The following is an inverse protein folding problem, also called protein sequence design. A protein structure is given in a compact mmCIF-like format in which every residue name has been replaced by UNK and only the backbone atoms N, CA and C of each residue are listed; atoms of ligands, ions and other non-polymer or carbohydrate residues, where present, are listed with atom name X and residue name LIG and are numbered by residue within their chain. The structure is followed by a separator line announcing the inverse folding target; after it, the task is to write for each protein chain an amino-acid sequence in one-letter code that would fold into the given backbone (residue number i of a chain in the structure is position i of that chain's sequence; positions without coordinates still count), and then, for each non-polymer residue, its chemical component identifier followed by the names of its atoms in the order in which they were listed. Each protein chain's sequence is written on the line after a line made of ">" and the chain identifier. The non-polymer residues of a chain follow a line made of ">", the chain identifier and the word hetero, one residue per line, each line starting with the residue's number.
data_IF_466708010167
#
_entry.id   IF_466708010167
#
_cell.length_a   1.000
_cell.length_b   1.000
_cell.length_c   1.000
_cell.angle_alpha   90.00
_cell.angle_beta   90.00
_cell.angle_gamma   90.00
#
_symmetry.space_group_name_H-M   'P 1'
#
loop_
_entity.id
_entity.type
_entity.pdbx_description
1 polymer ?
#
# COMPACT_ATOMS: atom_id res chain seq x y z
N UNK A 1 -19.24 -10.73 10.71
CA UNK A 1 -18.00 -11.15 9.43
C UNK A 1 -17.33 -9.88 9.59
N UNK A 2 -16.19 -10.00 10.31
CA UNK A 2 -14.84 -8.77 10.55
C UNK A 2 -14.56 -8.39 8.88
N UNK A 3 -14.74 -6.85 8.89
CA UNK A 3 -14.34 -6.25 7.60
C UNK A 3 -13.07 -6.31 7.65
N UNK A 4 -11.80 -7.20 6.89
CA UNK A 4 -10.58 -6.28 7.54
C UNK A 4 -10.13 -5.07 7.20
N UNK A 5 -9.66 -4.32 8.02
CA UNK A 5 -9.75 -2.43 7.50
C UNK A 5 -8.45 -2.16 6.73
N UNK A 6 -8.79 -2.02 5.83
CA UNK A 6 -7.61 -1.79 4.46
C UNK A 6 -8.12 0.06 3.93
N UNK A 7 -7.27 0.64 3.89
CA UNK A 7 -7.29 2.59 3.25
C UNK A 7 -7.55 2.22 2.07
N UNK A 8 -8.34 3.24 1.78
CA UNK A 8 -8.85 3.32 0.40
C UNK A 8 -7.76 3.14 -0.75
N UNK A 9 -7.53 4.03 -0.41
CA UNK A 9 -6.51 4.04 -1.93
C UNK A 9 -5.59 3.13 -1.87
N UNK A 10 -5.48 1.99 -0.86
CA UNK A 10 -4.94 0.74 -1.17
C UNK A 10 -5.41 0.01 -2.38
N UNK A 11 -6.71 0.60 -2.21
CA UNK A 11 -7.52 -0.36 -3.73
C UNK A 11 -7.35 0.18 -5.09
N UNK A 12 -6.75 1.60 -5.05
CA UNK A 12 -6.80 2.10 -5.98
C UNK A 12 -5.48 1.56 -7.10
N UNK A 13 -5.76 1.24 -8.24
CA UNK A 13 -5.30 0.80 -9.29
C UNK A 13 -3.78 2.00 -10.03
N UNK A 14 -2.69 1.59 -10.07
CA UNK A 14 -1.70 3.02 -10.77
C UNK A 14 -2.61 3.16 -12.07
N UNK A 15 -2.42 4.15 -12.69
CA UNK A 15 -3.01 4.38 -14.07
C UNK A 15 -2.18 3.78 -15.26
N UNK A 16 -3.10 3.61 -15.88
CA UNK A 16 -2.68 2.71 -17.84
C UNK A 16 -1.68 3.43 -18.12
N UNK A 17 -0.74 3.16 -17.76
CA UNK A 17 0.74 3.86 -18.11
C UNK A 17 1.38 4.92 -17.78
N UNK A 18 2.25 5.77 -18.07
CA UNK A 18 3.34 6.66 -16.99
C UNK A 18 2.55 8.18 -17.74
N UNK A 19 1.85 9.05 -17.08
CA UNK A 19 1.59 10.26 -17.39
C UNK A 19 2.54 11.01 -18.09
N UNK A 20 3.97 10.72 -17.15
CA UNK A 20 5.05 11.55 -17.54
C UNK A 20 6.47 10.84 -17.92
N UNK A 21 7.17 10.84 -18.55
CA UNK A 21 7.90 9.92 -19.66
C UNK A 21 9.44 9.56 -18.32
N UNK A 22 9.38 9.90 -16.78
CA UNK A 22 10.47 9.03 -16.32
C UNK A 22 10.24 7.49 -15.98
N UNK A 23 11.19 6.94 -15.89
CA UNK A 23 10.91 5.68 -15.52
C UNK A 23 11.59 5.05 -13.99
N UNK A 24 10.67 5.09 -13.08
CA UNK A 24 10.62 5.04 -11.55
C UNK A 24 10.26 4.01 -11.08
N UNK A 25 10.71 2.66 -10.80
CA UNK A 25 10.35 1.79 -10.28
C UNK A 25 9.46 2.10 -9.13
N UNK A 26 8.58 1.84 -8.69
CA UNK A 26 7.84 1.61 -7.47
C UNK A 26 6.91 0.28 -7.15
N UNK A 27 6.34 0.24 -5.70
CA UNK A 27 5.73 -0.69 -5.74
C UNK A 27 4.15 -0.31 -5.48
N UNK A 28 3.06 -0.90 -5.58
CA UNK A 28 1.57 -0.75 -5.58
C UNK A 28 1.44 -1.88 -4.80
N UNK A 29 0.43 -2.03 -4.02
CA UNK A 29 -0.57 -2.78 -3.83
C UNK A 29 -1.70 -3.40 -4.16
N UNK A 30 -1.54 -4.54 -4.92
CA UNK A 30 -2.96 -5.21 -6.14
C UNK A 30 -3.41 -5.89 -4.59
N UNK A 31 -4.78 -5.27 -4.66
CA UNK A 31 -5.84 -5.93 -4.63
C UNK A 31 -6.34 -7.20 -4.70
N UNK A 32 -6.11 -7.36 -5.68
CA UNK A 32 -6.74 -8.50 -6.38
C UNK A 32 -5.83 -9.65 -5.93
N UNK A 33 -4.56 -9.82 -5.97
CA UNK A 33 -3.46 -10.92 -5.85
C UNK A 33 -3.16 -10.72 -4.23
N UNK A 34 -3.60 -9.42 -3.39
CA UNK A 34 -3.15 -9.66 -2.16
C UNK A 34 -1.64 -9.15 -2.10
N UNK A 35 -0.92 -8.73 -3.14
CA UNK A 35 0.49 -8.44 -2.81
C UNK A 35 0.89 -7.00 -3.40
N UNK A 36 2.24 -6.96 -3.22
CA UNK A 36 2.68 -5.74 -3.10
C UNK A 36 3.78 -6.21 -4.60
N UNK A 37 3.09 -5.21 -5.66
CA UNK A 37 3.77 -5.96 -6.77
C UNK A 37 4.54 -4.37 -7.55
N UNK A 38 5.84 -4.51 -8.48
CA UNK A 38 6.39 -3.45 -9.16
C UNK A 38 5.66 -2.83 -10.06
N UNK A 39 5.63 -1.47 -10.35
CA UNK A 39 5.14 -1.05 -11.32
C UNK A 39 5.66 0.46 -11.72
N UNK A 40 5.38 1.32 -13.28
CA UNK A 40 6.82 2.26 -13.41
C UNK A 40 6.05 3.31 -13.29
N UNK A 41 6.27 4.61 -12.26
CA UNK A 41 5.78 5.54 -12.22
C UNK A 41 6.23 6.64 -13.10
N UNK A 42 5.62 7.64 -13.42
CA UNK A 42 6.06 8.26 -15.18
C UNK A 42 6.75 9.62 -14.23
N UNK A 43 7.09 9.75 -12.97
CA UNK A 43 7.45 11.21 -12.29
C UNK A 43 6.43 11.73 -11.96
N UNK A 44 5.11 12.16 -12.06
CA UNK A 44 4.32 13.22 -12.08
C UNK A 44 2.64 12.55 -11.69
N UNK A 45 1.80 13.20 -10.71
CA UNK A 45 0.21 13.01 -10.75
C UNK A 45 0.31 11.16 -10.14
N UNK A 46 -0.19 10.27 -10.24
CA UNK A 46 -0.82 9.03 -9.89
C UNK A 46 -1.36 9.42 -8.27
N UNK A 47 -1.43 8.11 -7.33
CA UNK A 47 -2.14 8.03 -6.39
C UNK A 47 -1.38 7.95 -4.88
N UNK A 48 -1.66 7.24 -4.02
CA UNK A 48 -1.07 7.38 -2.94
C UNK A 48 -0.73 5.37 -2.56
N UNK A 49 -0.85 4.79 -3.39
CA UNK A 49 -0.76 3.68 -3.43
C UNK A 49 0.52 3.57 -4.26
N UNK A 50 1.29 3.86 -3.83
CA UNK A 50 2.79 3.81 -4.01
C UNK A 50 3.84 3.87 -3.32
N UNK A 51 4.65 3.07 -3.08
CA UNK A 51 5.50 2.65 -1.96
C UNK A 51 7.26 2.60 -2.72
N UNK A 52 8.02 3.06 -1.66
CA UNK A 52 9.37 2.75 -2.00
C UNK A 52 9.84 1.53 -1.47
N UNK A 53 9.42 0.56 -0.80
CA UNK A 53 9.26 -0.99 -0.38
C UNK A 53 8.43 -1.90 -0.14
N UNK A 54 8.44 -3.26 -0.51
CA UNK A 54 7.32 -3.88 -0.43
C UNK A 54 7.08 -3.83 1.07
N UNK A 55 7.91 -4.09 2.08
CA UNK A 55 7.88 -3.80 3.13
C UNK A 55 6.66 -2.75 3.86
N UNK A 56 7.09 -2.05 3.17
CA UNK A 56 6.16 -0.56 3.68
C UNK A 56 4.86 -0.45 3.15
N UNK A 57 4.41 -1.31 1.88
CA UNK A 57 3.42 -0.91 1.31
C UNK A 57 2.72 -2.67 1.72
N UNK A 58 3.43 -3.37 2.55
CA UNK A 58 2.71 -4.66 2.86
C UNK A 58 2.08 -4.04 4.57
N UNK A 59 2.74 -3.30 5.22
CA UNK A 59 2.87 -2.79 6.09
C UNK A 59 1.03 -1.71 6.50
N UNK A 60 0.99 -1.15 5.48
CA UNK A 60 0.55 0.05 5.21
C UNK A 60 -0.85 -0.63 4.55
N UNK A 61 -0.86 -1.94 3.14
CA UNK A 61 -2.26 -2.17 2.65
C UNK A 61 -2.68 -2.90 3.15
N UNK A 62 -1.41 -4.53 3.78
CA UNK A 62 -2.12 -5.59 3.78
C UNK A 62 -3.31 -6.10 5.00
N UNK A 63 -4.36 -7.08 4.64
CA UNK A 63 -5.53 -6.80 5.54
C UNK A 63 -4.87 -7.48 6.70
N UNK A 64 -5.28 -6.26 7.97
CA UNK A 64 -5.03 -6.70 9.17
C UNK A 64 -6.63 -7.45 9.95
N UNK A 65 -6.27 -8.54 10.54
CA UNK A 65 -7.38 -8.45 11.24
C UNK A 65 -8.36 -7.98 12.20
N UNK A 66 -8.96 -7.52 11.93
CA UNK A 66 -9.81 -6.33 13.28
C UNK A 66 -10.09 -7.04 14.56
N UNK A 67 -9.07 -7.23 15.01
CA UNK A 67 -8.99 -7.17 16.46
C UNK A 67 -8.48 -5.86 16.77
N UNK A 68 -8.61 -5.43 18.33
CA UNK A 68 -8.27 -4.23 18.78
C UNK A 68 -7.12 -3.82 19.00
N UNK A 69 -6.24 -3.51 18.10
CA UNK A 69 -5.16 -2.97 17.70
C UNK A 69 -5.15 -1.57 18.53
N UNK A 70 -4.72 -1.52 20.08
CA UNK A 70 -3.62 -0.41 20.43
C UNK A 70 -3.51 -0.37 22.18
N UNK A 71 -3.06 -1.94 22.19
CA UNK A 71 -2.57 -1.93 23.89
C UNK A 71 -0.63 -2.42 23.59
N UNK A 72 0.02 -1.25 23.14
CA UNK A 72 1.36 -1.05 23.33
C UNK A 72 1.64 -0.59 25.04
N UNK A 73 1.75 -2.03 25.73
CA UNK A 73 1.78 -2.10 27.25
C UNK A 73 3.88 -1.41 27.25
N UNK A 74 3.73 -0.22 27.16
CA UNK A 74 4.71 0.71 28.03
C UNK A 74 5.17 0.24 29.53
N UNK A 75 5.85 -1.03 29.57
CA UNK A 75 6.52 -1.20 30.54
C UNK A 75 7.45 -0.02 31.33
N UNK A 76 7.26 0.82 31.94
CA UNK A 76 8.11 1.50 32.38
C UNK A 76 9.03 1.05 33.46
N UNK A 77 9.87 0.62 33.42
CA UNK A 77 11.04 0.41 34.21
C UNK A 77 11.61 1.92 34.86
#
# INVERSE_FOLDING_TARGET
>A
LDRPIVPDFCKLFPPDGPSCIAYIPQIFYNSTSQECEEFIYGGCGGNNNRFDSKKKCMETCSPQPSGPKHEVKVTQL
#
